data_IF_350011977728
#
_entry.id   IF_350011977728
#
_cell.length_a   1.000
_cell.length_b   1.000
_cell.length_c   1.000
_cell.angle_alpha   90.00
_cell.angle_beta   90.00
_cell.angle_gamma   90.00
#
_symmetry.space_group_name_H-M   'P 1'
#
loop_
_entity.id
_entity.type
_entity.pdbx_description
1 polymer ?
#
# COMPACT_ATOMS: atom_id res chain seq x y z
N UNK A 1 7.03 -14.68 0.35
CA UNK A 1 6.41 -13.57 1.20
C UNK A 1 7.21 -12.59 0.67
N UNK A 2 6.24 -11.51 -0.39
CA UNK A 2 7.20 -10.19 -0.66
C UNK A 2 6.15 -8.79 0.26
N UNK A 3 6.82 -8.17 0.25
CA UNK A 3 6.23 -6.69 1.21
C UNK A 3 6.79 -5.53 0.10
N UNK A 4 5.27 -4.86 -0.04
CA UNK A 4 5.70 -4.11 -1.22
C UNK A 4 5.30 -2.36 -0.80
N UNK A 5 6.30 -1.66 -0.81
CA UNK A 5 6.20 0.01 -0.23
C UNK A 5 5.48 0.57 -1.81
N UNK A 6 4.02 1.02 -1.45
CA UNK A 6 3.50 1.83 -3.04
C UNK A 6 2.76 2.54 -2.37
N UNK A 7 2.46 4.34 -2.78
CA UNK A 7 1.35 5.05 -2.98
C UNK A 7 0.26 4.52 -3.92
N UNK A 8 -0.82 4.80 -3.25
CA UNK A 8 -2.25 4.41 -4.39
C UNK A 8 -2.11 4.78 -5.68
N UNK A 9 -0.90 6.24 -6.31
CA UNK A 9 -0.60 7.26 -7.00
C UNK A 9 -1.98 6.61 -8.57
N UNK A 10 -3.20 7.20 -7.90
CA UNK A 10 -4.61 6.78 -8.43
C UNK A 10 -4.85 5.46 -8.73
N UNK A 11 -5.18 4.54 -9.62
CA UNK A 11 -5.37 2.86 -9.51
C UNK A 11 -4.13 2.01 -9.94
N UNK A 12 -3.11 2.47 -10.05
CA UNK A 12 -2.03 1.69 -10.51
C UNK A 12 -1.74 0.64 -9.15
N UNK A 13 -1.87 1.05 -7.95
CA UNK A 13 -1.33 -0.03 -6.45
C UNK A 13 -2.47 -1.34 -6.66
N UNK A 14 -3.88 -0.35 -7.07
CA UNK A 14 -5.20 -1.26 -6.95
C UNK A 14 -4.99 -2.50 -8.10
N UNK A 15 -4.74 -1.83 -9.51
CA UNK A 15 -4.33 -2.66 -10.46
C UNK A 15 -3.29 -3.81 -10.11
N UNK A 16 -2.26 -3.04 -9.51
CA UNK A 16 -1.34 -4.09 -9.03
C UNK A 16 -1.78 -5.23 -7.76
N UNK A 17 -2.50 -5.15 -6.67
CA UNK A 17 -2.96 -5.73 -6.23
C UNK A 17 -4.17 -6.75 -7.31
N UNK A 18 -5.09 -6.42 -7.55
CA UNK A 18 -6.07 -6.72 -8.45
C UNK A 18 -5.28 -8.26 -9.61
N UNK A 19 -4.18 -7.79 -10.00
CA UNK A 19 -3.93 -9.01 -10.87
C UNK A 19 -2.80 -9.78 -10.23
N UNK A 20 -2.29 -9.40 -8.69
CA UNK A 20 -1.62 -10.71 -7.55
C UNK A 20 -2.28 -11.42 -7.12
N UNK A 21 -4.00 -11.00 -6.79
CA UNK A 21 -5.08 -12.16 -6.75
C UNK A 21 -5.10 -12.83 -8.20
N UNK A 22 -5.20 -12.37 -9.17
CA UNK A 22 -5.52 -13.14 -9.98
C UNK A 22 -4.38 -14.31 -10.45
N UNK A 23 -3.12 -13.58 -10.08
CA UNK A 23 -1.98 -14.92 -10.14
C UNK A 23 -2.18 -15.76 -9.09
N UNK A 24 -3.30 -15.55 -8.10
CA UNK A 24 -3.11 -16.94 -7.02
C UNK A 24 -2.48 -16.61 -5.92
N UNK A 25 -2.17 -15.14 -5.60
CA UNK A 25 -1.42 -14.18 -4.10
C UNK A 25 -2.92 -14.38 -3.65
N UNK A 26 -2.19 -14.12 -2.42
CA UNK A 26 -3.17 -13.28 -1.32
C UNK A 26 -2.71 -11.86 -1.03
N UNK A 27 -3.62 -11.17 -0.53
CA UNK A 27 -3.26 -9.62 -0.96
C UNK A 27 -3.88 -9.46 0.54
N UNK A 28 -2.90 -8.30 1.50
CA UNK A 28 -3.16 -7.77 2.44
C UNK A 28 -2.66 -6.24 2.70
N UNK A 29 -3.28 -5.37 2.91
CA UNK A 29 -3.13 -3.85 2.56
C UNK A 29 -2.86 -3.61 4.05
N UNK A 30 -1.77 -2.85 4.59
CA UNK A 30 -1.86 -1.95 6.40
C UNK A 30 -1.43 -0.44 6.02
N UNK A 31 -2.62 0.22 5.73
CA UNK A 31 -2.08 2.05 5.76
C UNK A 31 -1.36 2.26 7.43
N UNK A 32 -1.63 1.92 8.46
CA UNK A 32 -1.06 2.10 9.30
C UNK A 32 0.29 0.84 10.00
N UNK A 33 1.73 0.41 9.26
CA UNK A 33 2.62 -0.23 9.29
C UNK A 33 3.40 0.12 10.15
N UNK A 34 4.24 1.08 10.62
CA UNK A 34 4.78 2.04 11.51
C UNK A 34 4.22 2.78 12.15
N UNK A 35 4.70 3.20 13.57
CA UNK A 35 3.64 4.26 14.03
C UNK A 35 4.72 5.77 14.18
N UNK A 36 6.26 5.36 13.39
CA UNK A 36 6.98 6.92 12.97
C UNK A 36 6.40 7.77 12.04
N UNK A 37 6.39 6.28 10.76
CA UNK A 37 5.60 6.61 9.43
C UNK A 37 4.69 7.44 9.77
N UNK A 38 3.82 6.87 10.30
CA UNK A 38 2.51 7.32 10.41
C UNK A 38 2.12 8.39 11.24
N UNK A 39 2.78 9.05 12.43
CA UNK A 39 3.04 10.37 12.86
C UNK A 39 4.04 11.46 11.65
N UNK A 40 4.50 11.02 10.99
CA UNK A 40 5.13 11.83 9.91
C UNK A 40 4.21 12.51 8.93
N UNK A 41 3.24 11.08 8.15
CA UNK A 41 2.22 11.30 7.72
C UNK A 41 0.93 12.19 8.14
N UNK A 42 0.90 12.12 9.30
CA UNK A 42 -0.11 12.94 9.95
C UNK A 42 0.68 14.52 9.93
N UNK A 43 1.44 14.24 10.34
CA UNK A 43 2.44 15.64 10.34
C UNK A 43 1.94 16.55 8.76
N UNK A 44 2.52 15.72 7.47
CA UNK A 44 2.18 16.24 6.24
C UNK A 44 1.23 16.44 5.93
N UNK A 45 0.08 16.03 5.98
CA UNK A 45 -1.05 16.19 5.63
C UNK A 45 -1.39 17.53 6.32
N UNK A 46 -1.38 17.98 7.30
CA UNK A 46 -1.57 19.39 8.00
C UNK A 46 -0.63 20.17 7.20
N UNK A 47 0.24 19.99 6.22
CA UNK A 47 0.92 21.25 5.23
C UNK A 47 0.14 21.57 4.11
N UNK A 48 -0.51 20.81 3.99
CA UNK A 48 -1.25 20.75 2.77
C UNK A 48 -0.90 19.99 1.35
N UNK A 49 -2.22 20.10 0.46
CA UNK A 49 -1.68 18.99 -0.99
C UNK A 49 -0.67 19.26 -1.93
N UNK A 50 -0.41 20.51 -1.76
CA UNK A 50 0.45 21.34 -2.29
C UNK A 50 1.98 20.61 -2.38
N UNK A 51 1.94 20.34 -0.94
CA UNK A 51 3.55 19.80 -0.31
C UNK A 51 3.22 18.25 0.08
N UNK A 52 1.98 18.32 0.38
CA UNK A 52 1.87 16.49 0.67
C UNK A 52 0.46 16.20 -0.06
N UNK A 53 0.09 15.45 -0.68
CA UNK A 53 -0.32 14.57 -1.95
C UNK A 53 -0.35 13.28 -0.84
N UNK A 54 -1.08 12.57 -0.56
CA UNK A 54 -1.24 11.04 0.10
C UNK A 54 -1.34 10.50 -1.17
N UNK A 55 -1.88 10.53 -2.41
CA UNK A 55 -1.97 9.48 -3.19
C UNK A 55 -0.65 9.50 -3.96
N UNK A 56 0.44 9.98 -3.83
CA UNK A 56 2.07 10.00 -4.41
C UNK A 56 2.74 9.81 -3.52
N UNK A 57 2.60 10.31 -2.30
CA UNK A 57 3.69 10.19 -1.58
C UNK A 57 3.88 9.10 -0.49
N UNK A 58 2.27 9.29 0.17
CA UNK A 58 1.92 8.01 1.38
C UNK A 58 2.18 6.22 0.89
N UNK A 59 3.18 5.68 1.51
CA UNK A 59 3.08 4.54 0.65
C UNK A 59 2.57 3.35 1.43
N UNK A 60 1.98 2.87 1.27
CA UNK A 60 0.97 1.68 1.72
C UNK A 60 2.04 0.65 1.61
N UNK A 61 1.77 -0.36 2.91
CA UNK A 61 2.56 -1.48 3.25
C UNK A 61 1.60 -2.82 2.35
N UNK A 62 2.07 -3.50 0.96
CA UNK A 62 1.02 -4.31 0.85
C UNK A 62 2.27 -5.86 1.09
N UNK A 63 1.34 -6.53 1.51
CA UNK A 63 1.94 -8.38 1.64
C UNK A 63 1.21 -9.37 1.06
N UNK A 64 2.47 -9.99 -0.23
CA UNK A 64 2.27 -10.51 -0.59
C UNK A 64 2.71 -12.07 -0.22
N UNK A 65 2.00 -13.30 -0.09
CA UNK A 65 1.71 -14.48 0.54
C UNK A 65 1.27 -15.13 -1.03
N UNK A 66 1.83 -16.86 -0.92
CA UNK A 66 1.20 -17.81 -1.55
C UNK A 66 -0.23 -18.48 -1.08
N UNK A 67 -1.24 -18.05 -1.72
CA UNK A 67 -2.74 -18.51 -2.02
C UNK A 67 -2.43 -19.96 -1.70
N UNK A 68 -3.47 -20.59 -0.96
CA UNK A 68 -3.79 -21.59 -0.26
C UNK A 68 -3.85 -22.54 -1.81
N UNK A 69 -2.79 -23.62 -1.69
CA UNK A 69 -2.84 -24.74 -2.84
C UNK A 69 -4.22 -25.42 -3.18
N UNK A 70 -5.40 -25.43 -3.96
CA UNK A 70 -5.98 -25.80 -4.80
C UNK A 70 -5.41 -27.40 -4.83
N UNK A 71 -5.63 -28.34 -3.92
CA UNK A 71 -5.28 -29.70 -4.49
C UNK A 71 -6.16 -30.09 -5.64
#
# INVERSE_FOLDING_TARGET
>A
MALVFAPLRGETLRLFCQLAQQAGLCVSEHRQYDAQVWDVHLKMQKEGKEVYDENIHYPLLITLTKGPKTQ
#
